data_IF_020728283186
#
_entry.id   IF_020728283186
#
_cell.length_a   1.000
_cell.length_b   1.000
_cell.length_c   1.000
_cell.angle_alpha   90.00
_cell.angle_beta   90.00
_cell.angle_gamma   90.00
#
_symmetry.space_group_name_H-M   'P 1'
#
loop_
_entity.id
_entity.type
_entity.pdbx_description
1 polymer ?
#
# COMPACT_ATOMS: atom_id res chain seq x y z
N UNK A 1 -5.03 -7.48 -12.47
CA UNK A 1 -3.63 -6.38 -12.93
C UNK A 1 -4.42 -4.90 -12.53
N UNK A 2 -3.31 -3.87 -12.76
CA UNK A 2 -3.13 -2.45 -12.05
C UNK A 2 -3.06 -1.65 -13.43
N UNK A 3 -3.88 -0.46 -13.41
CA UNK A 3 -3.87 0.57 -14.31
C UNK A 3 -2.86 0.29 -14.44
N UNK A 4 -1.37 0.33 -14.75
CA UNK A 4 -0.54 0.51 -15.40
C UNK A 4 0.42 -0.81 -15.71
N UNK A 5 -0.59 -2.07 -15.74
CA UNK A 5 -0.17 -3.05 -16.04
C UNK A 5 0.46 -3.98 -15.21
N UNK A 6 0.72 -3.43 -14.23
CA UNK A 6 1.59 -4.12 -12.97
C UNK A 6 0.98 -5.33 -12.48
N UNK A 7 1.46 -6.12 -11.78
CA UNK A 7 0.84 -7.79 -11.50
C UNK A 7 1.03 -7.98 -10.11
N UNK A 8 -0.10 -8.17 -9.24
CA UNK A 8 0.45 -9.23 -8.18
C UNK A 8 -0.58 -11.20 -7.95
N UNK A 9 0.31 -11.61 -7.29
CA UNK A 9 -0.26 -12.98 -7.83
C UNK A 9 -1.23 -12.95 -6.33
N UNK A 10 -2.28 -13.81 -6.07
CA UNK A 10 -3.10 -13.77 -5.07
C UNK A 10 -3.72 -15.37 -4.84
N UNK A 11 -3.52 -16.19 -3.55
CA UNK A 11 -3.32 -16.98 -3.25
C UNK A 11 -4.78 -17.32 -1.93
N UNK A 12 -5.66 -18.13 -1.75
CA UNK A 12 -6.35 -18.48 -1.35
C UNK A 12 -5.68 -19.76 0.12
N UNK A 13 -5.07 -19.36 1.39
CA UNK A 13 -3.98 -20.09 1.76
C UNK A 13 -5.33 -20.87 3.15
N UNK A 14 -6.20 -20.81 3.13
CA UNK A 14 -7.13 -21.10 4.04
C UNK A 14 -8.58 -20.52 4.31
N UNK A 15 -9.54 -21.17 4.64
CA UNK A 15 -10.86 -21.04 5.09
C UNK A 15 -10.91 -20.67 6.44
N UNK A 16 -11.37 -19.67 7.08
CA UNK A 16 -11.52 -19.33 8.29
C UNK A 16 -13.04 -18.54 8.46
N UNK A 17 -13.26 -18.20 9.89
CA UNK A 17 -14.36 -16.98 10.16
C UNK A 17 -13.72 -15.94 10.92
N UNK A 18 -14.90 -14.75 10.62
CA UNK A 18 -14.72 -13.68 11.48
C UNK A 18 -16.03 -13.32 12.13
N UNK A 19 -16.24 -13.90 13.15
CA UNK A 19 -17.28 -12.92 14.10
C UNK A 19 -18.32 -14.60 13.50
N UNK A 20 -19.54 -14.34 13.11
CA UNK A 20 -20.34 -15.16 12.67
C UNK A 20 -20.12 -15.54 10.63
N UNK A 21 -19.53 -14.89 10.57
CA UNK A 21 -18.97 -14.70 8.73
C UNK A 21 -18.18 -15.22 8.31
N UNK A 22 -18.47 -16.36 7.52
CA UNK A 22 -17.25 -17.29 6.75
C UNK A 22 -16.67 -15.97 5.84
N UNK A 23 -15.03 -16.66 5.97
CA UNK A 23 -13.83 -15.78 5.86
C UNK A 23 -12.59 -16.79 5.16
N UNK A 24 -11.74 -16.36 4.53
CA UNK A 24 -10.17 -16.76 4.11
C UNK A 24 -9.39 -16.19 4.76
N UNK A 25 -8.31 -16.55 4.96
CA UNK A 25 -6.72 -15.97 4.67
C UNK A 25 -5.93 -16.38 3.58
N UNK A 26 -6.09 -14.75 2.83
CA UNK A 26 -5.27 -14.96 1.35
C UNK A 26 -4.28 -14.37 1.45
N UNK A 27 -3.11 -14.76 0.83
CA UNK A 27 -1.45 -14.17 0.22
C UNK A 27 -1.82 -13.88 -0.40
N UNK A 28 -0.84 -12.54 -1.12
CA UNK A 28 -0.35 -11.40 -1.74
C UNK A 28 0.90 -11.08 -2.32
N UNK A 29 1.32 -12.25 -3.49
CA UNK A 29 2.69 -12.10 -3.99
C UNK A 29 3.20 -10.57 -4.45
N UNK A 30 4.13 -9.81 -4.78
CA UNK A 30 3.95 -9.02 -5.59
C UNK A 30 5.66 -8.57 -5.48
N UNK A 31 6.44 -7.86 -6.22
CA UNK A 31 7.27 -7.18 -6.07
C UNK A 31 7.70 -5.85 -5.66
N UNK A 32 8.51 -4.90 -5.29
CA UNK A 32 8.91 -3.37 -5.10
C UNK A 32 10.77 -3.60 -5.07
N UNK A 33 10.95 -2.00 -5.80
CA UNK A 33 12.06 -2.17 -5.63
C UNK A 33 12.77 -0.30 -5.10
N UNK A 34 13.88 -1.04 -4.75
CA UNK A 34 14.49 0.47 -3.59
C UNK A 34 14.69 2.11 -5.13
N UNK A 35 14.11 2.78 -4.91
CA UNK A 35 14.46 4.15 -5.95
C UNK A 35 15.39 4.89 -5.80
N UNK A 36 15.98 4.81 -3.89
CA UNK A 36 16.20 5.78 -3.68
C UNK A 36 16.64 5.46 -1.80
N UNK A 37 17.60 7.10 -1.40
CA UNK A 37 17.30 7.21 -0.24
C UNK A 37 17.35 8.39 0.03
N UNK A 38 16.51 9.06 1.05
CA UNK A 38 16.06 10.45 0.69
C UNK A 38 16.30 10.34 2.20
N UNK A 39 16.71 12.06 2.40
CA UNK A 39 16.69 13.02 3.46
C UNK A 39 15.66 14.30 3.01
N UNK A 40 14.73 14.15 4.11
CA UNK A 40 13.70 15.36 4.12
C UNK A 40 13.87 15.92 5.00
N UNK A 41 13.55 17.46 4.89
CA UNK A 41 13.57 18.35 5.78
C UNK A 41 12.33 19.17 6.20
N UNK A 42 11.72 19.50 7.22
CA UNK A 42 10.59 20.19 7.42
C UNK A 42 10.85 21.33 8.50
N UNK A 43 10.17 22.45 7.85
CA UNK A 43 10.27 23.56 8.40
C UNK A 43 8.82 24.26 8.94
N UNK A 44 8.59 24.18 9.87
CA UNK A 44 7.18 24.67 10.22
C UNK A 44 6.99 25.98 9.81
N UNK A 45 8.11 26.82 9.80
CA UNK A 45 7.76 28.27 9.15
C UNK A 45 7.30 28.00 7.08
N UNK A 46 7.66 26.95 6.78
CA UNK A 46 7.07 27.22 5.77
C UNK A 46 5.32 26.96 5.59
N UNK A 47 4.79 27.85 4.35
CA UNK A 47 3.47 27.52 4.67
C UNK A 47 2.72 25.93 4.16
N UNK A 48 3.47 25.29 3.13
CA UNK A 48 3.28 23.92 3.01
C UNK A 48 3.75 22.64 3.96
N UNK A 49 4.55 23.15 4.58
CA UNK A 49 5.43 22.34 5.41
C UNK A 49 4.34 20.68 5.79
N UNK A 50 3.21 20.53 5.82
CA UNK A 50 2.70 19.41 5.56
C UNK A 50 2.12 18.82 4.18
N UNK A 51 2.30 19.78 3.39
CA UNK A 51 1.78 19.30 2.33
C UNK A 51 0.47 20.06 1.70
N UNK A 52 0.14 20.10 0.84
CA UNK A 52 -1.70 20.41 0.00
C UNK A 52 -2.08 19.46 -1.15
N UNK A 53 -3.34 19.30 -1.30
CA UNK A 53 -3.84 18.54 -2.49
C UNK A 53 -4.69 19.89 -3.27
N UNK A 54 -5.09 19.69 -4.51
CA UNK A 54 -5.92 20.43 -5.21
C UNK A 54 -6.37 19.66 -5.77
N UNK A 55 -8.14 20.23 -5.24
CA UNK A 55 -9.20 18.82 -6.27
C UNK A 55 -9.96 19.74 -7.40
#
# INVERSE_FOLDING_TARGET
ESYICSRFIGRVEAETTVGDHRAIVPSIEGSAVATGFNTIWVDHKDPFWAGFQVV
#
